data_IF_429911070218
#
_entry.id   IF_429911070218
#
_cell.length_a   1.000
_cell.length_b   1.000
_cell.length_c   1.000
_cell.angle_alpha   90.00
_cell.angle_beta   90.00
_cell.angle_gamma   90.00
#
_symmetry.space_group_name_H-M   'P 1'
#
loop_
_entity.id
_entity.type
_entity.pdbx_description
1 polymer ?
#
# COMPACT_ATOMS: atom_id res chain seq x y z
N UNK A 1 -22.88 -9.63 67.83
CA UNK A 1 -23.72 -11.29 67.35
C UNK A 1 -23.52 -11.50 66.12
N UNK A 2 -22.89 -12.43 65.64
CA UNK A 2 -21.99 -12.68 64.12
C UNK A 2 -23.02 -13.03 63.41
N UNK A 3 -22.79 -12.33 62.02
CA UNK A 3 -23.29 -12.63 60.93
C UNK A 3 -23.24 -14.11 60.14
N UNK A 4 -23.91 -14.46 59.75
CA UNK A 4 -24.43 -16.04 59.46
C UNK A 4 -24.51 -15.52 57.55
N UNK A 5 -23.44 -16.06 56.92
CA UNK A 5 -23.81 -16.29 55.38
C UNK A 5 -24.11 -17.80 54.79
N UNK A 6 -25.23 -17.38 54.51
CA UNK A 6 -26.08 -18.68 53.97
C UNK A 6 -25.25 -18.79 52.56
N UNK A 7 -24.94 -19.58 52.15
CA UNK A 7 -24.25 -20.23 50.29
C UNK A 7 -25.86 -21.07 50.04
N UNK A 8 -26.05 -20.49 48.85
CA UNK A 8 -27.28 -20.93 48.11
C UNK A 8 -26.66 -22.48 47.35
N UNK A 9 -27.41 -23.30 46.72
CA UNK A 9 -26.88 -24.55 46.44
C UNK A 9 -26.80 -24.86 44.88
N UNK A 10 -25.52 -25.70 44.43
CA UNK A 10 -25.00 -25.51 43.21
C UNK A 10 -25.98 -26.32 42.41
N UNK A 11 -26.76 -26.13 41.55
CA UNK A 11 -27.38 -26.74 40.84
C UNK A 11 -26.16 -27.93 39.96
N UNK A 12 -26.44 -29.22 40.18
CA UNK A 12 -25.87 -30.07 39.83
C UNK A 12 -26.53 -30.82 38.42
N UNK A 13 -25.98 -30.39 37.41
CA UNK A 13 -26.63 -31.22 35.88
C UNK A 13 -26.28 -32.73 35.65
N UNK A 14 -26.80 -33.57 35.76
CA UNK A 14 -26.55 -34.83 35.39
C UNK A 14 -26.48 -34.60 34.00
N UNK A 15 -25.73 -35.24 33.41
CA UNK A 15 -26.28 -35.46 31.87
C UNK A 15 -25.78 -36.75 31.51
N UNK A 16 -27.32 -37.64 31.38
CA UNK A 16 -27.56 -39.00 31.28
C UNK A 16 -26.85 -39.43 29.68
N UNK A 17 -26.09 -40.52 30.38
CA UNK A 17 -25.81 -41.40 29.02
C UNK A 17 -26.85 -41.72 28.04
N UNK A 18 -26.67 -41.42 26.91
CA UNK A 18 -27.66 -42.46 25.57
C UNK A 18 -26.47 -43.36 25.27
N UNK A 19 -27.35 -43.96 24.80
CA UNK A 19 -26.86 -45.19 24.30
C UNK A 19 -27.50 -44.94 22.71
N UNK A 20 -26.22 -45.11 21.87
CA UNK A 20 -26.31 -45.17 20.47
C UNK A 20 -24.46 -44.90 20.13
N UNK A 21 -23.76 -45.93 20.01
CA UNK A 21 -22.46 -45.29 19.13
C UNK A 21 -22.26 -45.87 17.75
N UNK A 22 -21.90 -45.14 16.90
CA UNK A 22 -21.60 -45.28 15.30
C UNK A 22 -20.15 -45.61 15.79
N UNK A 23 -19.83 -47.08 15.21
CA UNK A 23 -18.32 -47.27 15.04
C UNK A 23 -17.83 -46.53 14.55
N UNK A 24 -16.51 -46.22 15.36
CA UNK A 24 -15.44 -44.95 14.74
C UNK A 24 -14.69 -46.03 13.37
N UNK A 25 -14.87 -45.82 12.52
CA UNK A 25 -13.35 -46.08 11.21
C UNK A 25 -12.42 -45.70 12.09
N UNK A 26 -11.76 -46.70 12.05
CA UNK A 26 -10.19 -46.95 12.87
C UNK A 26 -9.18 -46.03 11.21
N UNK A 27 -8.50 -44.94 11.76
CA UNK A 27 -7.81 -44.44 10.59
C UNK A 27 -6.43 -44.93 10.32
N UNK A 28 -6.26 -45.34 9.18
CA UNK A 28 -5.27 -46.19 8.09
C UNK A 28 -3.85 -45.78 8.70
N UNK A 29 -3.60 -44.63 9.60
CA UNK A 29 -2.37 -44.41 9.98
C UNK A 29 -2.34 -44.65 11.42
N UNK A 30 -2.65 -45.42 12.14
CA UNK A 30 -2.93 -46.22 13.64
C UNK A 30 -1.71 -47.24 13.86
N UNK A 31 -1.41 -47.51 12.66
CA UNK A 31 -0.14 -48.39 12.42
C UNK A 31 1.03 -48.26 12.44
N UNK A 32 1.14 -46.82 12.18
CA UNK A 32 2.68 -46.15 11.88
C UNK A 32 3.84 -46.33 12.97
N UNK A 33 4.58 -46.45 12.61
CA UNK A 33 5.21 -46.49 14.24
C UNK A 33 5.90 -45.24 14.44
N UNK A 34 5.63 -44.39 15.60
CA UNK A 34 5.78 -43.48 16.09
C UNK A 34 6.86 -43.55 16.67
N UNK A 35 7.97 -43.16 16.48
CA UNK A 35 9.99 -42.49 16.94
C UNK A 35 9.04 -41.43 18.05
N UNK A 36 9.64 -41.56 19.25
CA UNK A 36 9.60 -40.43 20.46
C UNK A 36 10.80 -39.47 20.28
N UNK A 37 10.41 -38.12 19.90
CA UNK A 37 11.53 -37.59 19.75
C UNK A 37 12.15 -37.10 21.47
N UNK A 38 13.32 -37.42 21.03
CA UNK A 38 15.08 -37.91 22.01
C UNK A 38 14.86 -36.40 22.81
N UNK A 39 14.66 -36.47 24.05
CA UNK A 39 14.74 -35.46 24.62
C UNK A 39 16.40 -34.78 25.03
N UNK A 40 17.90 -34.05 23.80
CA UNK A 40 18.33 -33.56 23.82
C UNK A 40 18.54 -32.67 25.81
N UNK A 41 18.93 -33.79 26.32
CA UNK A 41 19.73 -33.06 27.71
C UNK A 41 21.08 -32.87 27.42
N UNK A 42 21.44 -31.33 28.16
CA UNK A 42 22.07 -30.70 28.32
C UNK A 42 23.51 -31.37 28.90
N UNK A 43 24.50 -31.61 28.62
CA UNK A 43 25.43 -31.95 29.29
C UNK A 43 27.19 -31.51 28.61
N UNK A 44 28.10 -30.48 28.97
CA UNK A 44 29.51 -30.02 28.60
C UNK A 44 30.22 -31.30 28.65
N UNK A 45 31.03 -31.80 27.71
CA UNK A 45 32.60 -32.45 28.37
C UNK A 45 33.46 -31.82 27.11
N UNK A 46 34.05 -31.75 27.17
CA UNK A 46 35.70 -31.77 26.76
C UNK A 46 36.35 -32.88 26.48
N UNK A 47 36.67 -33.27 25.60
CA UNK A 47 38.32 -33.57 24.95
C UNK A 47 38.83 -33.71 23.93
N UNK A 48 40.06 -33.17 23.30
CA UNK A 48 40.47 -33.61 22.30
C UNK A 48 40.74 -35.02 21.57
N UNK A 49 40.78 -35.12 20.52
CA UNK A 49 41.61 -36.24 19.69
C UNK A 49 41.86 -36.09 18.03
N UNK A 50 42.85 -35.60 17.77
CA UNK A 50 42.85 -35.41 15.67
C UNK A 50 42.65 -36.93 15.29
N UNK A 51 41.65 -37.09 14.02
CA UNK A 51 42.01 -37.75 13.33
C UNK A 51 41.57 -37.33 11.28
N UNK A 52 42.61 -37.05 10.66
CA UNK A 52 41.96 -36.93 9.87
C UNK A 52 41.62 -37.86 8.83
N UNK A 53 40.65 -37.54 7.93
CA UNK A 53 40.82 -37.90 6.67
C UNK A 53 39.21 -38.02 6.14
N UNK A 54 38.42 -37.42 5.75
CA UNK A 54 37.34 -37.87 4.00
C UNK A 54 35.92 -37.28 4.25
N UNK A 55 35.72 -36.57 4.24
CA UNK A 55 34.25 -36.27 3.19
C UNK A 55 33.23 -35.43 3.79
N UNK A 56 33.22 -34.59 3.00
CA UNK A 56 31.58 -34.37 2.92
C UNK A 56 30.94 -33.44 4.38
N UNK A 57 31.83 -32.37 4.18
CA UNK A 57 31.50 -31.22 5.09
C UNK A 57 29.99 -30.32 4.16
N UNK A 58 29.23 -30.65 3.88
CA UNK A 58 28.22 -30.07 3.36
C UNK A 58 27.90 -28.65 3.28
N UNK A 59 28.85 -27.58 2.83
CA UNK A 59 29.19 -26.39 2.66
C UNK A 59 27.76 -25.98 2.33
N UNK A 60 27.08 -25.48 3.36
CA UNK A 60 25.80 -24.63 2.50
C UNK A 60 26.62 -23.47 2.11
N UNK A 61 26.20 -23.89 0.36
CA UNK A 61 26.46 -22.37 -0.56
C UNK A 61 25.85 -21.91 -0.16
N UNK A 62 26.65 -20.42 -0.24
CA UNK A 62 25.94 -19.66 0.19
C UNK A 62 24.51 -19.23 -0.82
N UNK A 63 24.00 -18.29 -0.57
CA UNK A 63 22.96 -18.53 -1.55
C UNK A 63 23.33 -17.55 -2.32
N UNK A 64 23.61 -17.81 -3.85
CA UNK A 64 24.16 -17.30 -5.23
C UNK A 64 23.01 -16.20 -5.19
N UNK A 65 23.34 -14.88 -6.06
CA UNK A 65 22.53 -13.96 -6.83
C UNK A 65 21.63 -14.66 -7.50
N UNK A 66 20.51 -14.20 -7.92
CA UNK A 66 19.36 -14.75 -8.85
C UNK A 66 19.81 -14.13 -10.30
N UNK A 67 20.29 -15.34 -10.77
CA UNK A 67 20.77 -15.22 -12.47
C UNK A 67 19.79 -14.07 -13.36
N UNK A 68 20.42 -13.36 -13.61
CA UNK A 68 19.50 -11.81 -14.28
C UNK A 68 19.67 -11.90 -15.94
N UNK A 69 18.63 -12.13 -16.68
CA UNK A 69 18.59 -12.35 -17.93
C UNK A 69 17.93 -11.11 -18.57
N UNK A 70 17.74 -9.99 -18.02
CA UNK A 70 17.10 -8.72 -18.17
C UNK A 70 15.72 -8.67 -17.87
N UNK A 71 14.97 -7.55 -18.42
CA UNK A 71 13.78 -6.99 -18.05
C UNK A 71 12.81 -8.01 -17.99
N UNK A 72 12.20 -8.19 -16.81
CA UNK A 72 10.74 -9.18 -17.00
C UNK A 72 9.52 -8.16 -17.42
N UNK A 73 8.86 -9.18 -18.25
CA UNK A 73 7.44 -8.28 -18.66
C UNK A 73 6.13 -8.89 -17.96
N UNK A 74 6.50 -9.07 -17.09
CA UNK A 74 5.59 -9.98 -16.29
C UNK A 74 4.26 -9.54 -15.61
N UNK A 75 4.07 -7.93 -15.21
CA UNK A 75 3.45 -6.70 -15.19
C UNK A 75 2.46 -6.58 -16.34
N UNK A 76 3.27 -6.68 -17.32
CA UNK A 76 2.59 -6.52 -18.54
C UNK A 76 1.49 -6.97 -19.00
N UNK A 77 1.54 -8.60 -19.21
CA UNK A 77 1.00 -9.88 -19.41
C UNK A 77 0.01 -10.14 -19.33
N UNK A 78 -0.67 -9.57 -17.61
CA UNK A 78 -1.83 -9.69 -17.12
C UNK A 78 -2.91 -9.27 -17.82
N UNK A 79 -2.98 -7.25 -17.93
CA UNK A 79 -3.86 -7.02 -18.07
C UNK A 79 -3.63 -6.02 -19.43
N UNK A 80 -4.29 -6.40 -20.04
CA UNK A 80 -4.15 -5.27 -21.49
C UNK A 80 -5.41 -4.52 -21.48
N UNK A 81 -4.76 -2.47 -20.76
CA UNK A 81 -5.52 -1.69 -20.56
C UNK A 81 -5.45 -0.58 -22.05
N UNK A 82 -6.02 0.23 -22.41
CA UNK A 82 -6.09 0.87 -23.69
C UNK A 82 -6.24 2.24 -23.80
N UNK A 83 -6.09 3.04 -21.96
CA UNK A 83 -6.10 4.39 -21.72
C UNK A 83 -5.89 4.72 -20.85
N UNK A 84 -5.64 5.94 -20.01
CA UNK A 84 -5.49 5.92 -18.93
C UNK A 84 -6.37 5.96 -17.90
N UNK A 85 -7.42 6.83 -18.41
CA UNK A 85 -8.72 6.63 -17.88
C UNK A 85 -9.29 5.56 -17.29
N UNK A 86 -8.90 4.72 -17.77
CA UNK A 86 -9.24 3.06 -17.54
C UNK A 86 -7.81 2.23 -17.02
N UNK A 87 -7.47 2.61 -17.06
CA UNK A 87 -5.86 2.44 -15.94
C UNK A 87 -5.76 2.93 -14.70
N UNK A 88 -6.66 4.88 -13.99
CA UNK A 88 -7.00 5.40 -13.22
C UNK A 88 -8.28 4.52 -12.52
N UNK A 89 -8.96 3.70 -13.24
CA UNK A 89 -10.07 3.26 -12.42
C UNK A 89 -9.46 2.03 -11.79
N UNK A 90 -8.64 1.06 -12.90
CA UNK A 90 -8.27 -0.40 -12.50
C UNK A 90 -6.91 -0.09 -11.47
N UNK A 91 -6.19 0.80 -11.18
CA UNK A 91 -5.39 1.53 -9.86
C UNK A 91 -6.54 1.29 -8.95
N UNK A 92 -6.96 2.47 -8.34
CA UNK A 92 -8.04 2.80 -7.56
C UNK A 92 -8.97 1.54 -7.33
N UNK A 93 -9.31 0.38 -8.17
CA UNK A 93 -10.44 -0.72 -7.55
C UNK A 93 -9.29 -1.73 -7.59
N UNK A 94 -8.13 -1.72 -7.73
CA UNK A 94 -7.08 -2.86 -7.21
C UNK A 94 -6.48 -2.61 -6.45
N UNK A 95 -6.68 -1.74 -5.63
CA UNK A 95 -5.50 -1.25 -4.28
C UNK A 95 -5.59 -2.38 -3.43
N UNK A 96 -7.00 -2.48 -2.93
CA UNK A 96 -7.32 -3.22 -1.72
C UNK A 96 -7.62 -4.69 -2.50
N UNK A 97 -7.22 -6.01 -1.62
CA UNK A 97 -7.76 -6.84 -1.72
C UNK A 97 -9.64 -7.04 -0.37
N UNK A 98 -10.33 -8.23 -1.53
CA UNK A 98 -11.39 -8.48 -0.46
C UNK A 98 -11.25 -8.72 0.93
N UNK A 99 -12.39 -8.99 1.60
CA UNK A 99 -12.25 -8.96 2.91
C UNK A 99 -11.89 -10.34 2.94
N UNK A 100 -11.41 -11.37 3.84
CA UNK A 100 -11.70 -12.65 3.85
C UNK A 100 -12.96 -13.07 4.40
N UNK A 101 -13.89 -14.19 3.78
CA UNK A 101 -15.24 -14.22 3.92
C UNK A 101 -14.87 -15.29 5.20
N UNK A 102 -13.94 -16.10 5.32
CA UNK A 102 -13.79 -17.13 5.80
C UNK A 102 -12.56 -16.74 7.12
N UNK A 103 -12.78 -17.10 8.41
CA UNK A 103 -11.71 -17.17 9.58
C UNK A 103 -10.56 -16.24 9.00
N UNK A 104 -11.41 -14.49 9.08
CA UNK A 104 -10.62 -13.13 8.99
C UNK A 104 -9.46 -13.06 9.98
N UNK A 105 -9.84 -13.32 10.87
CA UNK A 105 -9.21 -13.19 12.18
C UNK A 105 -9.17 -11.64 13.03
N UNK A 106 -10.49 -11.15 12.18
CA UNK A 106 -10.52 -9.69 12.70
C UNK A 106 -11.99 -9.58 13.21
N UNK A 107 -12.17 -9.01 14.70
CA UNK A 107 -13.10 -8.65 15.14
C UNK A 107 -14.49 -7.28 14.02
N UNK A 108 -15.51 -7.18 14.27
CA UNK A 108 -16.26 -6.21 13.57
C UNK A 108 -16.37 -4.91 13.31
N UNK A 109 -15.52 -4.47 14.40
CA UNK A 109 -15.46 -3.13 14.46
C UNK A 109 -14.36 -3.14 13.66
N UNK A 110 -12.81 -3.98 13.61
CA UNK A 110 -11.72 -3.75 13.13
C UNK A 110 -12.11 -3.70 11.34
N UNK A 111 -13.32 -4.47 11.01
CA UNK A 111 -13.71 -4.88 9.58
C UNK A 111 -14.19 -3.70 9.51
N UNK A 112 -15.20 -2.64 10.02
CA UNK A 112 -15.43 -1.67 10.20
C UNK A 112 -14.82 -0.29 9.91
N UNK A 113 -13.94 -0.36 10.36
CA UNK A 113 -12.60 0.27 10.56
C UNK A 113 -11.85 0.38 9.51
N UNK A 114 -11.38 -0.89 8.95
CA UNK A 114 -10.54 -0.92 7.20
C UNK A 114 -11.55 -0.40 6.23
N UNK A 115 -12.93 -0.78 6.47
CA UNK A 115 -13.86 -0.60 5.13
C UNK A 115 -14.04 1.45 5.07
N UNK A 116 -14.11 1.96 6.25
CA UNK A 116 -14.05 3.23 6.77
C UNK A 116 -12.98 4.24 5.90
N UNK A 117 -11.84 3.53 6.55
CA UNK A 117 -10.53 4.17 6.20
C UNK A 117 -10.59 3.84 4.73
N UNK A 118 -10.69 2.55 3.76
CA UNK A 118 -10.87 2.69 2.53
C UNK A 118 -11.52 3.32 1.54
N UNK A 119 -13.04 3.70 2.16
CA UNK A 119 -13.99 4.83 1.89
C UNK A 119 -13.39 6.09 1.62
N UNK A 120 -12.57 6.49 2.98
CA UNK A 120 -12.50 7.78 3.21
C UNK A 120 -11.28 8.23 2.26
N UNK A 121 -10.32 7.30 1.65
CA UNK A 121 -9.14 7.82 0.95
C UNK A 121 -8.97 8.27 -0.30
N UNK A 122 -8.50 9.59 -0.42
CA UNK A 122 -8.60 10.35 -1.77
C UNK A 122 -8.49 9.39 -3.23
N UNK A 123 -8.92 9.99 -4.25
CA UNK A 123 -9.09 8.83 -5.39
C UNK A 123 -8.28 9.13 -6.02
N UNK A 124 -6.72 9.13 -5.53
CA UNK A 124 -5.63 10.12 -5.99
C UNK A 124 -4.62 8.34 -7.31
N UNK A 125 -4.25 8.84 -8.13
CA UNK A 125 -3.33 7.98 -8.53
C UNK A 125 -2.30 8.70 -9.22
N UNK A 126 -0.88 7.40 -8.78
CA UNK A 126 0.61 8.61 -8.98
C UNK A 126 0.50 8.24 -10.87
N UNK A 127 1.03 8.98 -11.19
CA UNK A 127 1.50 9.35 -12.56
C UNK A 127 2.50 8.02 -13.10
N UNK A 128 3.50 7.96 -12.13
CA UNK A 128 4.59 7.06 -11.96
C UNK A 128 3.60 5.23 -12.11
N UNK A 129 2.62 5.22 -11.35
CA UNK A 129 1.86 4.02 -11.41
C UNK A 129 1.12 3.61 -13.10
N UNK A 130 0.86 4.84 -13.55
CA UNK A 130 0.02 4.48 -14.68
C UNK A 130 1.00 4.02 -15.86
N UNK A 131 2.06 4.23 -15.64
CA UNK A 131 3.06 4.35 -16.53
C UNK A 131 3.87 3.08 -16.60
N UNK A 132 3.84 2.19 -15.11
CA UNK A 132 4.09 0.71 -15.01
C UNK A 132 2.98 -0.14 -15.40
N UNK A 133 1.63 0.39 -15.45
CA UNK A 133 0.88 -0.14 -16.34
C UNK A 133 0.60 -0.16 -17.18
N UNK A 134 0.10 1.13 -18.03
CA UNK A 134 0.32 1.02 -19.42
C UNK A 134 1.57 0.80 -20.49
N UNK A 135 3.14 0.61 -19.80
CA UNK A 135 3.83 0.81 -20.61
C UNK A 135 4.19 1.32 -22.30
N UNK A 136 3.88 2.83 -21.98
CA UNK A 136 3.74 3.40 -23.27
C UNK A 136 4.14 4.85 -22.99
N UNK A 137 5.43 5.19 -21.87
CA UNK A 137 5.12 6.39 -20.95
C UNK A 137 4.94 8.02 -21.99
N UNK A 138 5.46 7.87 -23.17
CA UNK A 138 5.20 9.15 -24.27
C UNK A 138 3.40 9.20 -24.69
N UNK A 139 3.26 7.99 -25.07
CA UNK A 139 1.37 8.19 -25.67
C UNK A 139 0.67 8.93 -23.85
N UNK A 140 1.38 8.31 -22.98
CA UNK A 140 0.80 8.31 -21.76
C UNK A 140 0.46 9.42 -21.54
N UNK A 141 1.59 10.26 -21.77
CA UNK A 141 1.71 12.04 -21.14
C UNK A 141 1.16 12.81 -22.31
N UNK A 142 1.00 12.32 -23.27
CA UNK A 142 -0.02 12.74 -24.52
C UNK A 142 -1.40 12.91 -24.14
N UNK A 143 -1.86 11.96 -23.79
CA UNK A 143 -2.88 11.35 -23.24
C UNK A 143 -3.59 12.06 -22.14
N UNK A 144 -2.70 12.02 -20.83
CA UNK A 144 -2.93 12.17 -19.45
C UNK A 144 -2.81 13.97 -20.31
N UNK A 145 -2.29 14.77 -20.82
CA UNK A 145 -2.39 16.45 -21.17
C UNK A 145 -3.45 16.44 -21.91
N UNK A 146 -4.46 15.68 -23.12
CA UNK A 146 -5.27 15.86 -24.06
C UNK A 146 -6.41 15.98 -23.01
N UNK A 147 -6.23 14.89 -21.61
CA UNK A 147 -7.31 14.93 -20.70
C UNK A 147 -7.48 16.02 -20.07
N UNK A 148 -6.18 16.45 -19.17
CA UNK A 148 -6.38 17.55 -18.55
C UNK A 148 -6.87 18.79 -19.42
N UNK A 149 -6.73 18.86 -20.75
CA UNK A 149 -6.72 20.17 -21.12
C UNK A 149 -8.18 19.90 -21.64
N UNK A 150 -8.95 19.00 -21.81
CA UNK A 150 -10.45 18.54 -21.64
C UNK A 150 -11.03 19.19 -20.22
N UNK A 151 -10.46 19.05 -19.67
CA UNK A 151 -11.21 19.66 -17.84
C UNK A 151 -10.97 17.55 -17.31
N UNK A 152 -11.13 17.01 -18.04
CA UNK A 152 -11.75 15.53 -17.32
C UNK A 152 -10.60 15.01 -16.06
N UNK A 153 -9.71 15.31 -16.16
CA UNK A 153 -8.52 14.66 -15.12
C UNK A 153 -7.92 16.48 -14.73
N UNK A 154 -7.57 16.31 -13.26
CA UNK A 154 -6.95 17.14 -12.41
C UNK A 154 -5.50 16.76 -12.20
N UNK A 155 -4.44 17.21 -12.49
CA UNK A 155 -3.07 17.02 -12.19
C UNK A 155 -2.47 17.57 -10.80
N UNK A 156 -2.29 16.74 -9.63
CA UNK A 156 -2.33 17.73 -8.28
C UNK A 156 -0.80 17.29 -8.27
N UNK A 157 0.17 18.09 -7.75
CA UNK A 157 1.30 18.34 -7.24
C UNK A 157 1.52 18.18 -5.78
N UNK A 158 1.90 17.42 -4.99
CA UNK A 158 1.78 16.69 -3.98
C UNK A 158 2.98 16.98 -3.33
N UNK A 159 3.23 18.60 -2.48
CA UNK A 159 4.17 19.15 -2.60
C UNK A 159 4.70 18.76 -0.72
N UNK A 160 6.00 18.99 -0.96
CA UNK A 160 7.10 18.84 0.47
C UNK A 160 7.02 17.13 1.02
N UNK A 161 7.14 16.39 0.00
CA UNK A 161 6.96 14.33 0.44
C UNK A 161 7.57 14.37 -1.13
N UNK A 162 8.80 14.46 -1.22
CA UNK A 162 9.63 14.30 -2.17
C UNK A 162 9.67 14.94 -3.82
N UNK A 163 10.28 15.28 -4.24
CA UNK A 163 10.62 15.19 -5.52
C UNK A 163 12.01 14.36 -5.74
N UNK A 164 12.16 12.75 -5.36
CA UNK A 164 13.14 11.87 -5.21
C UNK A 164 12.08 10.51 -4.65
N UNK A 165 12.98 9.35 -5.28
CA UNK A 165 12.28 7.70 -5.35
C UNK A 165 11.39 7.48 -4.30
N UNK A 166 11.54 8.65 -3.13
CA UNK A 166 10.25 8.26 -1.85
C UNK A 166 8.96 9.08 -2.04
N UNK A 167 8.92 9.89 -2.81
CA UNK A 167 7.96 10.43 -2.68
C UNK A 167 6.68 10.39 -3.71
N UNK A 168 5.64 10.40 -3.62
CA UNK A 168 4.04 10.66 -4.28
C UNK A 168 4.68 11.49 -5.75
N UNK A 169 4.78 12.81 -5.45
CA UNK A 169 5.49 13.34 -6.33
C UNK A 169 3.60 13.84 -7.18
N UNK A 170 3.92 13.59 -8.25
CA UNK A 170 3.12 13.98 -9.65
C UNK A 170 1.62 13.31 -9.74
N UNK A 171 0.49 13.53 -9.21
CA UNK A 171 -0.68 12.46 -9.04
C UNK A 171 -1.79 13.19 -10.32
N UNK A 172 -2.82 11.94 -10.46
CA UNK A 172 -3.87 12.32 -11.27
C UNK A 172 -5.23 12.20 -10.29
N UNK A 173 -6.29 12.96 -10.45
CA UNK A 173 -7.47 12.69 -9.87
C UNK A 173 -8.28 12.82 -10.84
N UNK A 174 -9.77 12.39 -11.11
CA UNK A 174 -10.77 12.19 -12.06
C UNK A 174 -11.58 13.50 -11.64
N UNK A 175 -11.90 14.51 -12.41
CA UNK A 175 -12.81 15.63 -12.42
C UNK A 175 -13.60 15.31 -11.76
N UNK A 176 -14.54 14.08 -12.64
CA UNK A 176 -16.25 13.50 -11.82
C UNK A 176 -15.83 13.29 -10.27
N UNK A 177 -14.54 12.86 -10.16
CA UNK A 177 -14.39 12.22 -8.01
C UNK A 177 -14.22 13.23 -7.43
N UNK A 178 -13.58 14.18 -8.19
CA UNK A 178 -13.41 15.48 -7.39
C UNK A 178 -14.35 16.58 -6.77
N UNK A 179 -15.61 16.77 -7.96
CA UNK A 179 -16.57 17.10 -8.13
C UNK A 179 -17.25 16.52 -7.13
N UNK A 180 -17.51 15.07 -7.18
CA UNK A 180 -18.20 14.49 -6.03
C UNK A 180 -17.91 14.70 -4.62
N UNK A 181 -16.50 14.67 -4.50
CA UNK A 181 -16.12 14.80 -2.90
C UNK A 181 -16.50 16.53 -2.67
N UNK A 182 -16.62 17.41 -3.26
CA UNK A 182 -16.55 18.55 -2.94
C UNK A 182 -18.28 18.80 -2.63
N UNK A 183 -19.27 17.53 -3.48
CA UNK A 183 -20.74 17.86 -3.31
C UNK A 183 -20.89 17.20 -1.89
N UNK A 184 -20.31 16.15 -1.99
CA UNK A 184 -20.49 14.90 -0.64
C UNK A 184 -19.76 15.90 0.89
N UNK A 185 -19.21 16.52 0.99
CA UNK A 185 -18.19 17.51 2.00
C UNK A 185 -19.46 18.26 2.56
N UNK A 186 -19.81 17.74 3.98
CA UNK A 186 -20.89 18.25 5.11
C UNK A 186 -20.47 19.47 5.31
N UNK A 187 -18.91 20.11 5.55
CA UNK A 187 -17.85 21.01 5.93
C UNK A 187 -18.46 22.25 5.18
N UNK A 188 -18.37 22.39 4.18
CA UNK A 188 -18.74 23.19 2.98
C UNK A 188 -20.59 23.83 2.42
N UNK A 189 -20.87 25.00 2.41
CA UNK A 189 -22.01 25.63 2.08
C UNK A 189 -21.96 25.55 1.09
N UNK A 190 -23.20 25.08 0.18
CA UNK A 190 -23.78 24.96 -0.76
C UNK A 190 -23.42 25.83 -2.18
N UNK A 191 -23.17 27.36 -1.78
CA UNK A 191 -22.47 28.46 -2.41
C UNK A 191 -20.94 28.54 -2.24
N UNK A 192 -20.49 27.96 -1.44
CA UNK A 192 -19.14 28.18 -1.88
C UNK A 192 -18.22 26.63 -2.33
N UNK A 193 -19.04 25.63 -2.50
CA UNK A 193 -19.18 24.57 -2.98
C UNK A 193 -18.92 25.02 -5.04
N UNK A 194 -20.52 25.17 -4.87
CA UNK A 194 -20.40 26.05 -6.47
C UNK A 194 -19.48 26.56 -7.17
N UNK A 195 -19.49 27.92 -6.13
CA UNK A 195 -17.86 28.72 -6.50
C UNK A 195 -17.13 28.12 -6.44
N UNK A 196 -16.29 27.33 -5.40
CA UNK A 196 -15.12 26.28 -5.41
C UNK A 196 -14.89 25.64 -7.18
N UNK A 197 -16.14 24.87 -7.17
CA UNK A 197 -16.03 23.80 -8.49
C UNK A 197 -16.21 25.19 -9.76
N UNK A 198 -16.91 26.18 -10.14
CA UNK A 198 -16.58 27.27 -11.11
C UNK A 198 -15.24 27.80 -11.41
N UNK A 199 -14.73 28.10 -9.99
CA UNK A 199 -13.06 28.25 -10.16
C UNK A 199 -12.30 26.97 -10.95
N UNK A 200 -12.45 25.82 -10.62
CA UNK A 200 -11.98 24.50 -10.97
C UNK A 200 -12.17 24.22 -12.29
N UNK A 201 -13.53 24.19 -12.93
CA UNK A 201 -13.75 24.31 -14.18
C UNK A 201 -12.79 25.29 -14.78
N UNK A 202 -12.86 26.73 -14.37
CA UNK A 202 -11.87 27.70 -15.32
C UNK A 202 -10.35 27.57 -15.64
N UNK A 203 -9.93 26.25 -14.33
CA UNK A 203 -8.36 26.22 -14.46
C UNK A 203 -8.09 25.04 -15.24
N UNK A 204 -7.99 25.19 -16.22
CA UNK A 204 -7.33 23.50 -17.01
C UNK A 204 -6.13 23.19 -16.68
N UNK A 205 -5.01 23.83 -16.43
CA UNK A 205 -3.63 23.18 -16.24
C UNK A 205 -3.11 23.69 -15.19
N UNK A 206 -3.30 23.84 -14.10
CA UNK A 206 -2.64 24.29 -13.03
C UNK A 206 -3.53 23.83 -11.58
N UNK A 207 -2.80 23.45 -10.81
CA UNK A 207 -2.78 23.30 -9.30
C UNK A 207 -2.81 24.02 -8.43
N UNK A 208 -2.87 25.52 -8.73
CA UNK A 208 -1.97 26.36 -7.95
C UNK A 208 -3.20 27.63 -8.20
N UNK A 209 -4.16 28.16 -6.77
CA UNK A 209 -5.14 28.90 -6.98
C UNK A 209 -5.01 29.91 -6.01
N UNK A 210 -5.13 31.48 -6.77
CA UNK A 210 -4.91 32.59 -7.05
C UNK A 210 -5.58 32.79 -5.50
N UNK A 211 -4.68 33.47 -4.26
CA UNK A 211 -5.12 33.82 -3.22
C UNK A 211 -6.48 34.65 -3.09
N UNK A 212 -6.36 35.48 -3.96
CA UNK A 212 -7.76 36.42 -4.49
C UNK A 212 -9.32 35.38 -4.87
N UNK A 213 -8.79 34.27 -5.14
CA UNK A 213 -9.79 33.27 -5.61
C UNK A 213 -11.27 33.54 -4.46
N UNK A 214 -11.14 33.67 -3.07
CA UNK A 214 -11.82 33.29 -2.00
C UNK A 214 -11.09 34.53 -0.92
N UNK A 215 -12.58 34.27 -0.50
CA UNK A 215 -12.56 35.03 0.90
C UNK A 215 -11.50 34.40 2.00
N UNK A 216 -10.60 35.03 3.15
CA UNK A 216 -10.65 34.39 4.26
C UNK A 216 -11.14 33.65 4.43
N UNK A 217 -12.42 33.78 4.68
CA UNK A 217 -13.47 33.11 5.42
C UNK A 217 -13.62 31.59 4.98
N UNK A 218 -13.56 31.51 3.48
CA UNK A 218 -14.07 30.66 2.54
C UNK A 218 -12.05 30.14 2.17
N UNK A 219 -11.67 30.60 2.41
CA UNK A 219 -10.30 29.52 2.22
C UNK A 219 -9.99 29.12 3.51
N UNK A 220 -9.85 29.64 4.67
CA UNK A 220 -9.81 28.68 5.74
C UNK A 220 -10.74 27.87 5.91
N UNK A 221 -12.31 27.53 5.25
CA UNK A 221 -13.25 26.69 5.22
C UNK A 221 -12.51 25.43 4.26
N UNK A 222 -12.04 25.84 3.21
CA UNK A 222 -11.57 24.76 2.32
C UNK A 222 -10.19 24.50 2.68
N UNK A 223 -9.48 25.22 3.31
CA UNK A 223 -8.65 24.18 4.01
C UNK A 223 -8.81 23.12 5.02
N UNK A 224 -9.72 24.01 5.76
CA UNK A 224 -10.19 22.93 7.25
C UNK A 224 -10.91 21.70 6.44
N UNK A 225 -11.68 21.52 5.47
CA UNK A 225 -12.12 20.17 4.80
C UNK A 225 -11.56 19.64 3.99
N UNK A 226 -9.73 20.44 3.30
CA UNK A 226 -8.37 19.47 2.89
C UNK A 226 -8.84 19.55 1.29
N UNK A 227 -9.52 20.75 1.15
CA UNK A 227 -9.75 21.02 -0.09
C UNK A 227 -8.53 21.66 -1.11
N UNK A 228 -7.48 22.59 -0.13
CA UNK A 228 -6.60 23.86 -0.24
C UNK A 228 -4.90 23.44 0.78
N UNK A 229 -4.22 23.67 0.30
CA UNK A 229 -3.12 23.70 1.19
C UNK A 229 -2.78 25.20 1.16
N UNK A 230 -1.95 25.44 2.04
CA UNK A 230 -1.32 26.83 1.67
C UNK A 230 0.34 26.84 1.21
N UNK A 231 0.97 27.17 0.60
CA UNK A 231 2.43 27.29 0.09
C UNK A 231 3.25 27.61 1.14
N UNK A 232 3.47 28.55 2.62
CA UNK A 232 4.23 28.64 3.76
C UNK A 232 3.88 27.12 4.35
N UNK A 233 3.10 26.25 4.49
CA UNK A 233 3.45 24.97 4.95
C UNK A 233 4.21 24.04 4.06
N UNK A 234 4.93 24.39 3.19
CA UNK A 234 5.55 23.89 1.74
C UNK A 234 7.11 24.22 2.16
N UNK A 235 7.82 23.50 2.00
CA UNK A 235 8.75 23.76 2.06
C UNK A 235 9.78 24.54 0.91
N UNK A 236 11.17 24.63 1.58
CA UNK A 236 11.90 25.57 0.85
C UNK A 236 11.50 25.24 -1.15
N UNK A 237 11.57 24.09 -1.49
CA UNK A 237 11.47 23.71 -3.02
C UNK A 237 10.58 24.02 -3.37
N UNK A 238 9.01 24.35 -3.05
CA UNK A 238 7.22 24.75 -3.78
C UNK A 238 7.64 25.98 -4.24
N UNK A 239 8.50 26.83 -3.82
CA UNK A 239 8.50 28.37 -4.47
C UNK A 239 9.71 28.48 -5.41
N UNK A 240 10.39 27.22 -6.27
CA UNK A 240 10.56 26.97 -7.47
C UNK A 240 9.69 26.81 -8.86
N UNK A 241 8.71 25.94 -8.32
CA UNK A 241 7.13 25.53 -9.61
C UNK A 241 6.06 26.92 -8.91
N UNK A 242 6.71 27.95 -8.35
CA UNK A 242 5.42 29.29 -8.49
C UNK A 242 6.39 30.08 -9.87
N UNK A 243 7.19 29.49 -10.41
CA UNK A 243 8.02 30.62 -11.74
C UNK A 243 7.64 30.37 -13.06
N UNK A 244 5.85 29.28 -12.63
CA UNK A 244 5.52 29.58 -14.04
C UNK A 244 4.56 30.55 -14.43
N UNK A 245 5.37 31.58 -15.18
CA UNK A 245 4.51 32.69 -15.80
C UNK A 245 3.12 32.92 -15.83
N UNK A 246 2.79 33.82 -14.65
CA UNK A 246 1.40 34.52 -14.71
C UNK A 246 1.93 35.67 -16.10
N UNK A 247 0.83 35.46 -17.07
CA UNK A 247 0.97 36.31 -18.59
C UNK A 247 0.67 37.54 -18.18
N UNK A 248 1.56 38.35 -17.70
CA UNK A 248 1.65 39.87 -18.01
C UNK A 248 2.00 40.29 -19.16
N UNK A 249 1.05 40.36 -20.44
CA UNK A 249 1.48 41.65 -21.31
C UNK A 249 1.74 43.06 -20.65
N UNK A 250 2.58 43.27 -21.74
CA UNK A 250 2.76 44.41 -22.05
C UNK A 250 4.65 44.79 -21.18
N UNK A 251 5.12 45.30 -22.50
CA UNK A 251 6.44 46.06 -22.32
C UNK A 251 6.46 46.98 -20.59
N UNK A 252 7.35 47.23 -19.74
CA UNK A 252 8.15 48.28 -20.14
C UNK A 252 9.86 48.04 -19.08
N UNK A 253 10.90 48.56 -19.58
CA UNK A 253 12.17 48.02 -19.08
C UNK A 253 12.46 49.55 -17.62
N UNK A 254 11.96 48.88 -16.59
CA UNK A 254 12.82 49.60 -15.59
C UNK A 254 12.43 49.09 -13.97
N UNK A 255 13.90 48.91 -13.54
CA UNK A 255 14.57 48.50 -12.29
C UNK A 255 13.45 49.14 -11.35
N UNK A 256 12.73 48.22 -10.46
CA UNK A 256 12.21 49.01 -9.12
C UNK A 256 11.70 47.70 -8.42
N UNK A 257 12.35 47.70 -7.12
CA UNK A 257 12.18 46.66 -6.16
C UNK A 257 10.73 47.09 -5.67
N UNK A 258 9.76 46.47 -5.71
CA UNK A 258 8.63 46.08 -5.18
C UNK A 258 8.50 45.07 -4.71
N UNK A 259 8.70 44.92 -3.20
CA UNK A 259 8.36 44.34 -2.52
C UNK A 259 6.67 44.29 -2.47
N UNK A 260 6.41 43.34 -3.98
CA UNK A 260 4.85 42.67 -3.92
C UNK A 260 4.76 42.01 -3.07
N UNK A 261 3.84 42.17 -2.01
CA UNK A 261 3.35 41.07 -0.97
C UNK A 261 2.60 39.70 -1.79
N UNK A 262 3.32 39.07 -2.12
CA UNK A 262 2.70 37.96 -3.23
C UNK A 262 1.75 37.07 -1.72
N UNK A 263 0.37 37.59 -1.80
CA UNK A 263 -0.73 36.83 -1.70
C UNK A 263 -0.21 35.58 -1.35
N UNK A 264 -0.32 34.37 -0.17
CA UNK A 264 0.19 33.27 -0.17
C UNK A 264 -0.64 32.75 -1.43
N UNK A 265 -0.19 31.67 -2.21
CA UNK A 265 -1.03 31.12 -2.59
C UNK A 265 -1.24 29.70 -2.42
N UNK A 266 -2.35 29.28 -2.78
CA UNK A 266 -2.98 27.78 -2.18
C UNK A 266 -2.24 26.83 -3.46
N UNK A 267 -2.59 25.49 -3.25
CA UNK A 267 -2.55 24.46 -3.87
C UNK A 267 -3.65 23.69 -3.65
N UNK A 268 -4.31 23.10 -4.93
CA UNK A 268 -5.60 22.00 -4.75
C UNK A 268 -4.87 20.80 -4.01
N UNK A 269 -5.91 20.15 -3.21
CA UNK A 269 -5.39 19.12 -2.75
C UNK A 269 -6.98 18.18 -2.10
N UNK A 270 -6.99 17.06 -2.05
CA UNK A 270 -7.67 16.01 -1.82
C UNK A 270 -7.98 16.01 -0.49
N UNK A 271 -9.37 15.78 0.44
CA UNK A 271 -9.45 15.28 1.63
C UNK A 271 -8.61 14.18 2.03
N UNK A 272 -8.17 14.05 3.43
CA UNK A 272 -7.47 12.72 3.75
C UNK A 272 -5.95 11.71 2.90
N UNK A 273 -5.60 13.19 2.37
CA UNK A 273 -4.33 13.43 1.10
C UNK A 273 -3.43 12.78 2.52
N UNK A 274 -2.87 13.71 3.55
CA UNK A 274 -1.87 13.27 4.59
C UNK A 274 -1.92 11.36 5.00
N UNK A 275 -3.29 11.24 5.52
CA UNK A 275 -3.20 9.60 6.27
C UNK A 275 -3.11 8.99 4.50
N UNK A 276 -2.98 9.09 3.46
CA UNK A 276 -2.97 8.15 2.01
C UNK A 276 -1.71 7.97 2.27
N UNK A 277 -1.12 9.28 2.25
CA UNK A 277 0.50 9.06 1.92
C UNK A 277 1.43 8.71 2.95
N UNK A 278 0.66 8.33 3.95
CA UNK A 278 1.66 7.88 5.24
C UNK A 278 1.22 6.20 4.65
N UNK A 279 0.10 6.02 4.32
CA UNK A 279 -0.22 4.39 4.21
C UNK A 279 0.61 4.13 2.56
N UNK A 280 0.83 5.18 1.93
CA UNK A 280 1.34 4.09 1.19
C UNK A 280 3.21 4.21 1.45
N UNK A 281 3.77 5.40 1.90
CA UNK A 281 5.21 5.23 2.43
C UNK A 281 5.73 4.11 3.03
N UNK A 282 4.69 4.00 4.12
CA UNK A 282 4.82 2.82 4.72
C UNK A 282 4.97 1.29 4.20
N UNK A 283 3.39 1.37 3.08
CA UNK A 283 3.54 0.08 2.44
C UNK A 283 5.04 -0.28 1.49
N UNK A 284 5.72 0.91 0.89
CA UNK A 284 6.90 0.89 0.04
C UNK A 284 7.88 0.59 0.79
N UNK A 285 8.05 1.43 2.43
CA UNK A 285 9.17 0.80 3.53
C UNK A 285 9.50 -0.61 3.83
N UNK A 286 7.73 -1.37 3.82
CA UNK A 286 7.72 -2.65 4.18
C UNK A 286 8.32 -3.58 3.09
N UNK A 287 7.71 -2.97 1.92
CA UNK A 287 7.90 -3.97 0.86
C UNK A 287 9.77 -4.11 0.47
N UNK A 288 10.17 -3.22 0.63
CA UNK A 288 11.88 -2.64 1.11
C UNK A 288 12.57 -3.45 1.68
N UNK A 289 12.03 -3.59 3.14
CA UNK A 289 12.34 -4.18 4.09
C UNK A 289 12.08 -5.75 4.03
N UNK A 290 11.11 -6.16 3.17
CA UNK A 290 10.77 -7.60 2.83
C UNK A 290 12.00 -8.15 1.98
N UNK A 291 12.30 -7.34 0.89
CA UNK A 291 13.58 -7.43 -0.32
C UNK A 291 14.99 -7.38 0.82
N UNK A 292 15.29 -6.45 1.75
CA UNK A 292 16.19 -6.40 2.72
C UNK A 292 16.88 -7.48 3.36
N UNK A 293 15.80 -8.45 3.39
CA UNK A 293 15.99 -9.86 4.80
C UNK A 293 16.98 -10.66 3.59
N UNK A 294 16.69 -10.40 2.26
CA UNK A 294 18.11 -11.37 1.52
C UNK A 294 19.49 -11.13 1.50
N UNK A 295 20.62 -11.62 1.28
CA UNK A 295 21.86 -11.22 0.92
C UNK A 295 22.08 -9.98 -0.09
N UNK A 296 21.15 -10.19 -1.17
CA UNK A 296 21.45 -9.50 -1.94
C UNK A 296 20.32 -8.43 -2.45
N UNK A 297 19.28 -8.46 -1.08
CA UNK A 297 18.40 -7.52 -1.50
C UNK A 297 17.36 -7.86 -3.07
N UNK A 298 17.33 -8.99 -3.53
CA UNK A 298 16.31 -9.64 -4.29
C UNK A 298 15.50 -10.91 -3.59
N UNK A 299 14.73 -10.96 -4.52
CA UNK A 299 13.71 -12.67 -4.02
C UNK A 299 13.23 -12.89 -5.64
N UNK A 300 12.90 -13.90 -5.57
CA UNK A 300 11.85 -14.06 -6.59
C UNK A 300 10.41 -13.51 -6.39
N UNK A 301 9.63 -13.12 -7.22
CA UNK A 301 8.78 -12.32 -6.84
C UNK A 301 7.10 -13.20 -6.21
N UNK A 302 7.22 -14.62 -5.97
CA UNK A 302 6.35 -15.77 -5.73
C UNK A 302 6.91 -15.80 -3.81
N UNK A 303 8.05 -15.17 -3.69
CA UNK A 303 8.43 -15.84 -2.67
C UNK A 303 7.81 -14.27 -2.06
N UNK A 304 8.84 -13.27 -2.37
CA UNK A 304 8.01 -11.43 -1.68
C UNK A 304 6.44 -11.94 -1.62
N UNK A 305 5.45 -11.99 -2.71
CA UNK A 305 4.79 -12.07 -2.58
C UNK A 305 3.84 -12.95 -1.05
N UNK A 306 4.70 -14.21 -0.66
CA UNK A 306 4.43 -14.93 0.16
C UNK A 306 4.54 -14.08 1.47
N UNK A 307 5.99 -13.54 1.23
CA UNK A 307 5.94 -12.85 2.42
C UNK A 307 5.03 -11.59 2.97
N UNK A 308 4.96 -10.65 1.66
CA UNK A 308 3.64 -9.72 2.47
C UNK A 308 2.32 -9.92 2.55
N UNK A 309 2.10 -11.39 2.19
CA UNK A 309 0.56 -11.77 2.63
C UNK A 309 0.82 -12.47 4.06
N UNK A 310 2.08 -12.55 4.57
CA UNK A 310 2.30 -12.37 6.15
C UNK A 310 2.51 -14.18 6.11
N UNK A 311 2.93 -15.05 5.07
CA UNK A 311 3.30 -16.31 5.12
C UNK A 311 4.00 -16.21 5.78
N UNK A 312 4.76 -16.73 6.94
CA UNK A 312 5.77 -17.00 7.87
C UNK A 312 7.03 -18.29 7.01
N UNK A 313 7.93 -17.59 6.94
CA UNK A 313 9.15 -18.67 6.60
C UNK A 313 9.41 -19.22 7.65
N UNK A 314 8.75 -20.32 8.13
CA UNK A 314 9.07 -21.08 8.89
C UNK A 314 9.91 -22.39 7.98
N UNK A 315 11.15 -22.51 8.15
CA UNK A 315 11.67 -23.15 7.81
C UNK A 315 11.62 -24.64 7.33
N UNK A 316 10.30 -25.06 7.77
CA UNK A 316 9.68 -26.41 8.12
C UNK A 316 8.69 -26.76 7.02
N UNK A 317 8.97 -27.85 6.45
CA UNK A 317 8.30 -28.12 5.26
C UNK A 317 6.53 -28.85 5.74
N UNK A 318 6.44 -28.56 6.90
CA UNK A 318 5.04 -28.96 7.89
C UNK A 318 4.24 -27.87 7.00
N UNK A 319 4.16 -26.52 6.37
CA UNK A 319 3.68 -25.34 6.10
C UNK A 319 3.33 -25.56 5.35
N UNK A 320 3.43 -26.06 4.04
CA UNK A 320 2.89 -26.14 2.43
C UNK A 320 2.49 -27.78 2.84
N UNK A 321 2.78 -28.80 3.43
CA UNK A 321 2.02 -30.43 3.68
C UNK A 321 0.97 -30.29 4.49
N UNK A 322 0.76 -28.86 5.22
CA UNK A 322 -0.38 -28.52 5.74
C UNK A 322 -1.50 -27.76 4.84
N UNK A 323 -1.22 -26.91 3.85
CA UNK A 323 -1.73 -25.95 2.52
C UNK A 323 -2.21 -27.07 1.82
N UNK A 324 -1.42 -27.97 1.54
CA UNK A 324 -1.99 -29.30 0.44
C UNK A 324 -3.03 -29.93 1.06
N UNK A 325 -3.08 -30.05 2.32
CA UNK A 325 -3.63 -31.19 2.92
C UNK A 325 -5.40 -29.80 3.41
N UNK A 326 -5.42 -28.67 3.69
CA UNK A 326 -6.78 -27.65 3.15
C UNK A 326 -6.31 -27.34 4.64
N UNK A 327 -5.27 -27.64 5.83
CA UNK A 327 -5.07 -27.27 7.36
C UNK A 327 -4.67 -26.18 7.38
N UNK A 328 -5.26 -25.08 7.91
CA UNK A 328 -4.93 -23.83 8.26
C UNK A 328 -3.57 -23.47 9.04
N UNK A 329 -2.33 -23.33 8.19
CA UNK A 329 -0.96 -23.27 8.81
C UNK A 329 -0.44 -22.03 9.46
N UNK A 330 -1.40 -21.01 8.19
CA UNK A 330 -1.00 -19.75 8.51
C UNK A 330 -1.20 -18.98 9.54
N UNK A 331 -0.37 -17.42 9.66
CA UNK A 331 -0.90 -16.47 10.32
C UNK A 331 -2.42 -16.07 9.71
N UNK A 332 -3.33 -16.07 10.95
CA UNK A 332 -4.91 -15.62 10.46
C UNK A 332 -4.17 -14.07 9.62
N UNK A 333 -5.34 -13.99 8.70
CA UNK A 333 -5.35 -13.14 7.63
C UNK A 333 -5.26 -11.31 8.67
N UNK A 334 -6.08 -11.06 9.73
CA UNK A 334 -6.46 -10.29 10.67
C UNK A 334 -5.08 -10.08 10.95
N UNK A 335 -4.09 -10.90 11.84
CA UNK A 335 -2.80 -10.70 12.21
C UNK A 335 -1.32 -10.83 11.69
N UNK A 336 -1.87 -10.62 10.22
CA UNK A 336 -0.67 -10.22 9.26
C UNK A 336 -0.29 -8.53 9.30
N UNK A 337 0.56 -8.20 8.71
CA UNK A 337 1.09 -6.84 8.69
C UNK A 337 -0.11 -6.51 7.28
N UNK A 338 0.03 -6.96 6.56
CA UNK A 338 -0.99 -6.69 5.44
C UNK A 338 -2.18 -6.31 5.85
N UNK A 339 -3.23 -6.64 6.57
CA UNK A 339 -4.51 -6.30 7.31
C UNK A 339 -4.29 -5.12 8.16
N UNK A 340 -3.17 -5.43 9.01
CA UNK A 340 -3.54 -4.38 10.01
C UNK A 340 -2.82 -3.37 10.34
N UNK A 341 -1.55 -2.99 9.46
CA UNK A 341 -0.82 -1.72 8.93
C UNK A 341 -1.16 -0.84 7.58
N UNK A 342 -1.41 -2.29 6.66
CA UNK A 342 -2.04 -1.65 5.16
C UNK A 342 -3.66 -1.81 4.81
N UNK A 343 -4.26 -2.34 5.43
CA UNK A 343 -5.64 -2.25 5.51
C UNK A 343 -5.89 -3.19 4.41
N UNK A 344 -5.15 -4.50 4.22
CA UNK A 344 -5.69 -5.27 3.23
C UNK A 344 -4.75 -4.92 1.87
N UNK A 345 -3.95 -3.69 1.87
CA UNK A 345 -3.00 -3.36 0.38
C UNK A 345 -2.61 -4.85 -0.57
N UNK A 346 -2.98 -4.53 -1.92
CA UNK A 346 -2.44 -6.10 -2.78
C UNK A 346 -1.29 -5.67 -2.77
N UNK A 347 -0.01 -6.86 -2.39
CA UNK A 347 0.72 -7.04 -3.22
C UNK A 347 1.12 -6.70 -4.40
N UNK A 348 0.46 -7.18 -5.71
CA UNK A 348 0.27 -6.71 -7.08
C UNK A 348 0.45 -4.99 -7.39
N UNK A 349 -0.24 -4.46 -6.32
CA UNK A 349 -0.66 -3.37 -6.57
C UNK A 349 0.68 -2.29 -6.10
N UNK A 350 1.30 -2.41 -4.67
CA UNK A 350 2.22 -1.87 -4.26
C UNK A 350 3.51 -2.45 -4.84
N UNK A 351 3.73 -3.31 -5.97
CA UNK A 351 4.89 -3.31 -6.67
C UNK A 351 4.95 -2.57 -7.61
N UNK A 352 3.91 -1.97 -7.98
CA UNK A 352 3.64 -1.85 -9.64
C UNK A 352 4.06 -0.10 -8.75
N UNK A 353 3.44 0.21 -7.80
CA UNK A 353 3.62 2.01 -7.55
C UNK A 353 4.95 2.03 -6.49
N UNK A 354 6.11 0.70 -6.44
CA UNK A 354 7.30 0.47 -6.23
C UNK A 354 8.00 0.69 -7.09
N UNK A 355 7.71 -0.09 -8.53
CA UNK A 355 8.22 0.05 -9.91
C UNK A 355 8.19 1.28 -10.63
N UNK A 356 7.13 2.05 -10.39
CA UNK A 356 6.71 3.05 -10.96
C UNK A 356 7.66 4.49 -10.23
N UNK A 357 8.41 4.27 -8.73
CA UNK A 357 8.87 5.29 -8.46
C UNK A 357 10.14 4.85 -8.42
N UNK A 358 10.79 3.91 -9.33
CA UNK A 358 12.16 3.19 -8.82
C UNK A 358 12.43 3.18 -8.15
N UNK A 359 12.10 2.60 -6.96
CA UNK A 359 12.23 1.81 -5.50
C UNK A 359 12.69 0.49 -6.02
N UNK A 360 12.64 0.25 -6.77
CA UNK A 360 12.79 -1.64 -7.43
C UNK A 360 12.48 -1.56 -8.64
N UNK A 361 13.44 -3.13 -9.26
CA UNK A 361 13.13 -3.00 -10.45
C UNK A 361 12.80 -5.08 -10.75
N UNK A 362 12.33 -5.32 -12.03
CA UNK A 362 11.82 -6.75 -11.73
C UNK A 362 12.55 -7.09 -12.89
N UNK A 363 13.10 -8.43 -12.86
CA UNK A 363 14.34 -8.65 -13.88
C UNK A 363 13.61 -10.39 -14.22
N UNK A 364 13.74 -11.21 -15.47
CA UNK A 364 13.96 -12.36 -15.77
C UNK A 364 14.90 -13.16 -15.06
N UNK A 365 14.71 -14.37 -14.57
CA UNK A 365 15.72 -15.42 -14.20
C UNK A 365 15.63 -17.11 -14.99
N UNK A 366 14.97 -17.07 -15.53
CA UNK A 366 14.78 -18.05 -16.36
C UNK A 366 14.35 -19.53 -15.88
N UNK A 367 14.28 -19.64 -14.26
CA UNK A 367 14.49 -20.74 -13.89
C UNK A 367 13.15 -20.48 -12.48
N UNK A 368 12.99 -19.98 -11.59
CA UNK A 368 11.86 -19.15 -10.94
C UNK A 368 11.04 -18.31 -10.88
N UNK A 369 11.00 -17.85 -12.21
CA UNK A 369 10.04 -16.86 -12.31
C UNK A 369 10.79 -15.51 -12.17
N UNK A 370 10.19 -14.09 -12.13
CA UNK A 370 10.51 -13.35 -12.26
C UNK A 370 11.33 -12.86 -10.79
N UNK A 371 12.58 -11.87 -10.98
CA UNK A 371 13.14 -11.73 -9.90
C UNK A 371 12.50 -10.47 -9.72
N UNK A 372 12.90 -9.73 -8.00
CA UNK A 372 12.53 -8.49 -7.80
C UNK A 372 14.16 -7.98 -6.80
N UNK A 373 14.19 -6.69 -7.24
CA UNK A 373 15.52 -6.34 -6.68
C UNK A 373 15.13 -4.90 -6.08
N UNK A 374 15.87 -4.63 -4.96
CA UNK A 374 16.03 -2.95 -4.48
C UNK A 374 16.99 -2.19 -5.41
N UNK A 375 16.39 -0.97 -5.96
CA UNK A 375 17.74 0.14 -6.71
C UNK A 375 18.42 0.91 -5.82
#
# INVERSE_FOLDING_TARGET
MPLRITSAPVSGIKKRKSATTPKNRASPFASHARSKPSARGNAQAKSSLQAEGGEDDGFMSDPEPLPDIGNSQYLTESVKLSGVMQAMQHVKESMFEELPERRAGMNSTRIAEVLNLRKSLPPLVSVAHIHTVLQAPTQVEREIVSLVQSGQLKRLIVPGRGNGAAGLGDCLAMASDLRDLVQMSSDLDQALKDRFLGVLDGMSNTSAIPALAFSREESAALVRAGFLVTASSLSKEAVNLTSVRAYSTEVDDTRQDSIQFRAPAFFLSLPNTGPYLRLLSSARSHLLALLKQSKYHEAPLTLLRDRWDGAVESNRNFSVAKRIRGEFSGVLPGRTKKWKEFNGMGFRWILEEALGAGLVEIFDTGSVGPGIRCL
#
